data_IF_110586163853
#
_entry.id   IF_110586163853
#
_cell.length_a   1.000
_cell.length_b   1.000
_cell.length_c   1.000
_cell.angle_alpha   90.00
_cell.angle_beta   90.00
_cell.angle_gamma   90.00
#
_symmetry.space_group_name_H-M   'P 1'
#
loop_
_entity.id
_entity.type
_entity.pdbx_description
1 polymer ?
#
# COMPACT_ATOMS: atom_id res chain seq x y z
N UNK A 1 -12.64 -22.18 -18.72
CA UNK A 1 -12.03 -21.86 -17.32
C UNK A 1 -13.54 -20.87 -17.30
N UNK A 2 -14.57 -21.40 -16.52
CA UNK A 2 -15.46 -20.56 -16.12
C UNK A 2 -15.60 -18.84 -16.22
N UNK A 3 -16.56 -18.72 -17.06
CA UNK A 3 -16.20 -16.96 -16.80
C UNK A 3 -17.38 -16.88 -15.72
N UNK A 4 -17.39 -16.56 -14.58
CA UNK A 4 -18.29 -16.22 -13.60
C UNK A 4 -18.72 -14.51 -14.33
N UNK A 5 -19.52 -14.53 -14.41
CA UNK A 5 -20.29 -12.55 -14.51
C UNK A 5 -19.57 -11.88 -13.51
N UNK A 6 -19.38 -10.70 -13.73
CA UNK A 6 -19.06 -9.73 -12.53
C UNK A 6 -20.68 -9.45 -12.05
N UNK A 7 -20.42 -9.63 -10.46
CA UNK A 7 -21.68 -9.50 -9.72
C UNK A 7 -21.02 -8.82 -8.99
N UNK A 8 -21.67 -7.23 -8.86
CA UNK A 8 -22.06 -6.43 -7.81
C UNK A 8 -23.04 -6.47 -7.00
N UNK A 9 -22.35 -5.95 -6.12
CA UNK A 9 -23.23 -6.40 -4.65
C UNK A 9 -23.54 -5.32 -4.25
N UNK A 10 -24.89 -5.06 -3.88
CA UNK A 10 -25.71 -3.75 -3.28
C UNK A 10 -25.90 -4.21 -1.71
N UNK A 11 -24.62 -3.29 -1.16
CA UNK A 11 -24.88 -3.72 0.59
C UNK A 11 -25.28 -2.19 1.19
N UNK A 12 -25.42 -1.78 2.30
CA UNK A 12 -25.33 -0.67 3.28
C UNK A 12 -23.57 -0.89 4.14
N UNK A 13 -22.82 0.54 3.80
CA UNK A 13 -21.28 0.35 4.80
C UNK A 13 -22.25 1.53 5.67
N UNK A 14 -20.95 1.35 6.87
CA UNK A 14 -20.37 2.53 7.88
C UNK A 14 -19.59 2.57 7.52
N UNK A 15 -20.25 4.02 7.59
CA UNK A 15 -19.49 5.37 8.01
C UNK A 15 -18.94 5.73 8.69
N UNK A 16 -17.47 6.28 8.94
CA UNK A 16 -17.31 7.40 9.93
C UNK A 16 -18.31 8.81 10.16
N UNK A 17 -19.04 9.02 11.36
CA UNK A 17 -19.89 9.73 11.56
C UNK A 17 -19.37 10.60 11.76
N UNK A 18 -19.50 12.16 11.13
CA UNK A 18 -18.86 13.41 11.64
C UNK A 18 -19.39 13.70 13.24
N UNK A 19 -18.33 13.79 14.01
CA UNK A 19 -18.78 14.43 15.68
C UNK A 19 -18.61 15.41 15.56
N UNK A 20 -19.01 16.65 16.75
CA UNK A 20 -19.13 17.56 17.04
C UNK A 20 -17.69 18.40 17.13
N UNK A 21 -17.33 16.80 17.64
CA UNK A 21 -15.83 17.27 18.59
C UNK A 21 -14.57 17.32 17.49
N UNK A 22 -15.27 16.88 16.22
CA UNK A 22 -13.72 17.32 15.07
C UNK A 22 -13.53 18.48 14.54
N UNK A 23 -14.43 19.27 14.80
CA UNK A 23 -13.77 20.94 14.48
C UNK A 23 -12.71 21.11 15.49
N UNK A 24 -12.30 21.05 16.38
CA UNK A 24 -11.21 21.10 17.42
C UNK A 24 -10.71 20.08 18.02
N UNK A 25 -10.73 18.89 17.50
CA UNK A 25 -9.66 17.41 17.78
C UNK A 25 -10.19 16.54 16.49
N UNK A 26 -8.51 16.60 16.18
CA UNK A 26 -8.67 15.35 14.81
C UNK A 26 -9.49 14.06 15.27
N UNK A 27 -9.77 12.99 14.20
CA UNK A 27 -10.46 12.39 14.16
C UNK A 27 -9.03 11.03 14.66
N UNK A 28 -9.44 10.27 15.71
CA UNK A 28 -7.75 9.45 16.07
C UNK A 28 -8.48 8.41 16.45
N UNK A 29 -7.32 7.15 16.15
CA UNK A 29 -7.03 6.07 17.14
C UNK A 29 -5.56 5.23 17.23
N UNK A 30 -5.60 5.40 18.81
CA UNK A 30 -4.37 4.92 19.24
C UNK A 30 -4.04 3.70 19.03
N UNK A 31 -2.84 3.47 18.40
CA UNK A 31 -2.59 1.62 18.20
C UNK A 31 -2.21 1.55 19.50
N UNK A 32 -2.75 0.61 20.63
CA UNK A 32 -1.97 -0.14 21.53
C UNK A 32 -1.18 -0.80 21.09
N UNK A 33 0.68 -0.84 21.28
CA UNK A 33 1.10 -1.91 21.40
C UNK A 33 1.70 -2.30 22.60
N UNK A 34 1.79 -3.66 22.97
CA UNK A 34 2.22 -4.32 24.27
C UNK A 34 1.06 -4.41 25.17
N UNK A 35 1.82 -5.22 26.29
CA UNK A 35 0.63 -5.70 27.16
C UNK A 35 -0.10 -4.65 28.20
N UNK A 36 -1.23 -4.45 28.50
CA UNK A 36 -1.80 -3.45 29.01
C UNK A 36 -0.99 -2.96 30.44
N UNK A 37 -0.93 -2.26 31.11
CA UNK A 37 -0.15 -2.38 32.68
C UNK A 37 -1.85 -1.87 33.01
N UNK A 38 -1.71 -2.26 34.89
CA UNK A 38 -2.99 -2.37 34.80
C UNK A 38 -3.22 -1.00 35.67
N UNK A 39 -2.29 0.09 35.40
CA UNK A 39 -2.78 1.38 35.97
C UNK A 39 -3.33 1.85 35.01
N UNK A 40 -3.20 1.93 33.54
CA UNK A 40 -3.74 2.78 32.95
C UNK A 40 -5.17 3.01 33.02
N UNK A 41 -5.75 3.97 33.27
CA UNK A 41 -7.27 4.56 33.79
C UNK A 41 -7.29 4.55 31.91
N UNK A 42 -8.58 4.30 31.72
CA UNK A 42 -9.61 4.06 30.74
C UNK A 42 -9.13 5.51 29.79
N UNK A 43 -7.87 5.75 29.38
CA UNK A 43 -7.57 6.79 28.21
C UNK A 43 -8.38 5.93 27.33
N UNK A 44 -9.35 7.21 26.41
CA UNK A 44 -9.94 6.52 24.89
C UNK A 44 -9.35 5.91 24.30
N UNK A 45 -9.14 5.41 24.01
CA UNK A 45 -8.03 4.82 22.44
C UNK A 45 -8.88 5.06 21.49
N UNK A 46 -9.72 5.96 21.15
CA UNK A 46 -10.09 6.49 19.93
C UNK A 46 -11.29 7.65 20.48
N UNK A 47 -11.92 8.70 19.12
CA UNK A 47 -12.36 9.27 19.21
C UNK A 47 -13.68 8.98 17.95
N UNK A 48 -13.33 8.04 17.31
CA UNK A 48 -14.29 7.30 15.82
C UNK A 48 -15.66 6.82 16.70
N UNK A 49 -16.55 7.66 16.01
CA UNK A 49 -17.80 7.02 16.50
C UNK A 49 -18.39 6.20 14.34
N UNK A 50 -18.85 5.06 14.34
CA UNK A 50 -19.04 4.83 13.19
C UNK A 50 -20.32 4.58 12.65
N UNK A 51 -21.57 5.04 12.06
CA UNK A 51 -22.86 4.52 11.59
C UNK A 51 -23.12 3.98 10.60
N UNK A 52 -24.14 3.57 10.61
CA UNK A 52 -24.54 2.34 8.89
C UNK A 52 -25.17 3.85 8.37
N UNK A 53 -25.07 3.48 6.85
CA UNK A 53 -25.33 4.99 5.87
C UNK A 53 -26.92 4.73 5.33
N UNK A 54 -27.34 5.68 4.90
CA UNK A 54 -28.93 5.37 4.65
C UNK A 54 -29.43 5.23 3.70
N UNK A 55 -28.10 4.94 2.78
CA UNK A 55 -28.41 5.00 1.38
C UNK A 55 -27.62 3.76 1.23
N UNK A 56 -27.95 2.58 0.31
CA UNK A 56 -27.35 0.92 -0.16
C UNK A 56 -26.58 2.09 -1.27
N UNK A 57 -25.31 1.18 -1.47
CA UNK A 57 -24.23 1.10 -1.96
C UNK A 57 -23.72 0.05 -3.35
N UNK A 58 -23.48 0.32 -3.85
CA UNK A 58 -23.37 -0.74 -5.13
C UNK A 58 -21.47 -0.71 -4.93
N UNK A 59 -21.09 -2.35 -4.36
CA UNK A 59 -19.88 -2.32 -4.53
C UNK A 59 -19.62 -3.25 -6.32
N UNK A 60 -19.13 -2.17 -6.68
CA UNK A 60 -18.58 -3.21 -8.39
C UNK A 60 -17.98 -4.19 -8.18
N UNK A 61 -17.71 -5.14 -9.14
CA UNK A 61 -16.91 -6.27 -9.27
C UNK A 61 -16.03 -5.86 -11.07
N UNK A 62 -15.21 -5.40 -10.63
CA UNK A 62 -13.74 -4.56 -11.58
C UNK A 62 -13.24 -6.03 -12.13
N UNK A 63 -13.47 -7.49 -11.55
CA UNK A 63 -12.94 -8.53 -12.75
C UNK A 63 -13.61 -8.35 -13.99
N UNK A 64 -12.43 -8.34 -15.34
CA UNK A 64 -13.08 -8.49 -16.78
C UNK A 64 -12.51 -6.64 -17.26
N UNK A 65 -12.68 -6.00 -16.42
CA UNK A 65 -12.48 -4.61 -16.69
C UNK A 65 -10.61 -4.42 -17.27
N UNK A 66 -9.88 -5.39 -17.04
CA UNK A 66 -8.74 -5.39 -17.15
C UNK A 66 -8.19 -5.31 -18.64
N UNK A 67 -9.10 -5.80 -19.41
CA UNK A 67 -8.58 -6.51 -20.75
C UNK A 67 -7.52 -5.49 -22.23
N UNK A 68 -7.70 -4.23 -21.65
CA UNK A 68 -7.34 -3.40 -22.28
C UNK A 68 -7.13 -1.47 -21.41
N UNK A 69 -6.93 -1.79 -20.00
CA UNK A 69 -7.98 -0.88 -19.59
C UNK A 69 -9.17 -0.48 -19.81
N UNK A 70 -9.92 -0.58 -18.72
CA UNK A 70 -11.29 0.37 -18.80
C UNK A 70 -11.27 1.64 -18.76
N UNK A 71 -11.49 2.12 -20.12
CA UNK A 71 -11.51 3.70 -20.06
C UNK A 71 -12.02 4.41 -19.39
N UNK A 72 -12.99 4.43 -18.31
CA UNK A 72 -13.56 4.62 -17.22
C UNK A 72 -12.79 4.52 -16.14
N UNK A 73 -11.63 4.01 -16.20
CA UNK A 73 -10.26 4.21 -15.01
C UNK A 73 -8.84 4.30 -15.48
N UNK A 74 -8.29 5.46 -15.77
CA UNK A 74 -7.71 5.83 -16.19
C UNK A 74 -6.62 6.51 -15.09
N UNK A 75 -5.04 6.23 -15.04
CA UNK A 75 -4.14 6.77 -14.29
C UNK A 75 -4.05 8.33 -13.89
N UNK A 76 -4.59 9.58 -15.06
CA UNK A 76 -5.09 10.88 -15.12
C UNK A 76 -6.09 11.35 -14.19
N UNK A 77 -7.44 10.10 -14.49
CA UNK A 77 -8.81 10.78 -14.19
C UNK A 77 -9.12 10.21 -12.79
N UNK A 78 -8.29 8.92 -12.56
CA UNK A 78 -9.00 8.07 -11.08
C UNK A 78 -7.53 7.99 -10.21
N UNK A 79 -6.28 8.11 -10.66
CA UNK A 79 -5.29 7.87 -9.55
C UNK A 79 -4.87 6.62 -9.97
N UNK A 80 -5.70 5.50 -10.34
CA UNK A 80 -5.41 4.14 -10.52
C UNK A 80 -6.18 3.39 -11.87
N UNK A 81 -5.64 2.64 -11.97
CA UNK A 81 -5.87 1.60 -13.53
C UNK A 81 -5.86 0.54 -12.96
N UNK A 82 -6.68 -0.48 -13.71
CA UNK A 82 -7.15 -2.19 -13.84
C UNK A 82 -6.29 -2.75 -15.00
N UNK A 83 -5.29 -3.49 -14.44
CA UNK A 83 -4.31 -4.38 -15.69
C UNK A 83 -4.27 -5.75 -15.35
N UNK A 84 -4.64 -6.54 -16.51
CA UNK A 84 -4.26 -7.95 -16.15
C UNK A 84 -2.90 -7.91 -16.18
N UNK A 85 -1.62 -8.78 -16.07
CA UNK A 85 -0.80 -8.80 -16.62
C UNK A 85 -0.41 -10.19 -16.64
N UNK A 86 -0.06 -10.71 -17.60
CA UNK A 86 0.34 -12.42 -18.33
C UNK A 86 1.53 -13.12 -17.50
N UNK A 87 1.29 -14.24 -17.13
CA UNK A 87 2.21 -14.87 -16.75
C UNK A 87 3.97 -14.45 -17.13
N UNK A 88 4.91 -14.28 -16.48
CA UNK A 88 4.98 -15.29 -14.95
C UNK A 88 5.15 -14.28 -13.91
N UNK A 89 3.69 -13.07 -14.00
CA UNK A 89 3.30 -13.11 -12.33
C UNK A 89 3.11 -14.37 -11.51
N UNK A 90 3.49 -14.57 -10.02
CA UNK A 90 3.96 -15.45 -9.48
C UNK A 90 1.97 -15.95 -9.28
N UNK A 91 2.00 -17.36 -9.38
CA UNK A 91 0.69 -17.56 -9.56
C UNK A 91 0.39 -18.51 -8.49
N UNK A 92 1.10 -18.64 -7.50
CA UNK A 92 1.37 -19.53 -6.24
C UNK A 92 1.69 -18.37 -5.69
N UNK A 93 0.72 -17.92 -4.33
CA UNK A 93 1.08 -17.07 -3.05
C UNK A 93 2.61 -17.39 -2.47
N UNK A 94 2.79 -18.14 -2.17
CA UNK A 94 3.91 -19.28 -1.73
C UNK A 94 5.19 -18.20 -2.18
N UNK A 95 5.16 -18.21 -3.72
CA UNK A 95 6.57 -17.67 -4.28
C UNK A 95 6.39 -15.96 -3.25
N UNK A 96 5.96 -15.15 -3.34
CA UNK A 96 5.82 -14.33 -2.53
C UNK A 96 6.71 -14.41 -1.33
N UNK A 97 7.12 -15.43 -0.67
CA UNK A 97 8.03 -15.56 0.13
C UNK A 97 9.15 -15.78 0.65
N UNK A 98 9.43 -16.12 -0.82
CA UNK A 98 11.06 -16.12 -1.18
C UNK A 98 11.84 -14.96 -1.57
N UNK A 99 12.53 -13.93 -0.82
CA UNK A 99 12.95 -12.73 -1.09
C UNK A 99 13.88 -13.00 -2.52
N UNK A 100 14.58 -13.97 -2.52
CA UNK A 100 15.10 -13.98 -3.86
C UNK A 100 14.05 -13.90 -5.00
N UNK A 101 13.28 -14.52 -4.94
CA UNK A 101 12.18 -14.62 -6.21
C UNK A 101 11.50 -13.04 -6.12
N UNK A 102 11.62 -12.27 -5.03
CA UNK A 102 11.13 -10.71 -5.03
C UNK A 102 11.67 -9.95 -5.91
N UNK A 103 13.11 -10.45 -5.81
CA UNK A 103 14.43 -9.47 -5.99
C UNK A 103 14.52 -9.85 -7.52
N UNK A 104 14.41 -10.96 -7.57
CA UNK A 104 15.10 -11.51 -9.35
C UNK A 104 13.85 -11.60 -10.13
N UNK A 105 12.62 -11.63 -9.84
CA UNK A 105 11.73 -11.55 -10.63
C UNK A 105 10.16 -10.85 -10.62
N UNK A 106 9.94 -10.73 -9.58
CA UNK A 106 8.64 -9.32 -9.43
C UNK A 106 9.02 -8.23 -9.63
N UNK A 107 10.33 -7.54 -8.29
CA UNK A 107 10.28 -6.42 -8.71
C UNK A 107 11.09 -6.22 -10.16
N UNK A 108 11.67 -6.44 -11.15
CA UNK A 108 12.07 -6.10 -12.31
C UNK A 108 10.59 -6.10 -13.24
N UNK A 109 9.79 -6.93 -13.12
CA UNK A 109 8.31 -6.93 -13.79
C UNK A 109 8.00 -5.95 -13.40
N UNK A 110 7.80 -5.00 -12.08
CA UNK A 110 7.08 -4.10 -11.71
C UNK A 110 7.36 -2.89 -11.99
N UNK A 111 8.77 -2.74 -12.41
CA UNK A 111 9.37 -1.82 -13.08
C UNK A 111 8.81 -2.15 -14.41
N UNK A 112 9.00 -2.68 -15.18
CA UNK A 112 8.88 -3.35 -16.53
C UNK A 112 7.13 -2.52 -16.48
N UNK A 113 6.36 -2.66 -15.69
CA UNK A 113 4.64 -2.39 -15.65
C UNK A 113 4.38 -1.27 -15.65
N UNK A 114 5.52 -0.25 -14.53
CA UNK A 114 5.59 1.05 -14.43
C UNK A 114 5.99 1.68 -15.04
N UNK A 115 6.98 1.27 -16.18
CA UNK A 115 7.72 2.11 -17.86
C UNK A 115 6.51 1.76 -18.71
N UNK A 116 5.50 1.38 -18.74
CA UNK A 116 4.71 0.54 -19.87
C UNK A 116 3.41 1.63 -19.18
N UNK A 117 3.25 1.70 -18.06
CA UNK A 117 1.53 2.05 -17.73
C UNK A 117 2.16 3.96 -17.56
N UNK A 118 3.41 4.21 -17.43
CA UNK A 118 3.54 5.93 -17.64
C UNK A 118 4.14 6.42 -18.61
N UNK A 119 3.92 7.44 -18.88
CA UNK A 119 4.74 7.93 -20.41
C UNK A 119 5.51 8.95 -19.53
N UNK A 120 6.63 8.21 -20.65
CA UNK A 120 8.27 9.10 -20.13
C UNK A 120 9.19 8.71 -19.06
N UNK A 121 8.69 7.78 -18.48
CA UNK A 121 9.72 7.10 -17.41
C UNK A 121 10.73 6.46 -17.70
N UNK A 122 11.59 7.16 -17.87
CA UNK A 122 13.41 6.86 -18.06
C UNK A 122 13.60 5.60 -16.65
N UNK A 123 13.35 5.70 -15.61
CA UNK A 123 13.90 5.33 -14.74
C UNK A 123 13.09 4.56 -13.48
N UNK A 124 13.01 3.61 -13.09
CA UNK A 124 12.06 3.54 -11.99
C UNK A 124 13.28 2.87 -11.20
N UNK A 125 12.90 2.98 -9.27
CA UNK A 125 13.81 2.77 -8.37
C UNK A 125 12.87 2.05 -7.39
N UNK A 126 12.72 0.87 -7.16
CA UNK A 126 12.12 0.55 -5.92
C UNK A 126 13.10 -0.07 -4.73
N UNK A 127 12.80 0.75 -3.49
CA UNK A 127 14.30 1.39 -3.02
C UNK A 127 13.39 0.37 -1.32
N UNK A 128 11.77 0.16 -1.22
CA UNK A 128 11.43 -0.18 0.18
C UNK A 128 10.24 -1.06 -0.10
N UNK A 129 10.85 -2.32 0.25
CA UNK A 129 9.82 -3.45 -0.24
C UNK A 129 10.24 -4.99 0.71
N UNK A 130 9.31 -4.81 1.34
CA UNK A 130 9.16 -5.55 2.89
C UNK A 130 8.01 -7.15 2.40
N UNK A 131 8.69 -8.71 2.90
CA UNK A 131 7.69 -9.37 3.19
C UNK A 131 6.99 -9.84 4.57
N UNK A 132 5.33 -9.35 4.10
CA UNK A 132 4.78 -9.58 5.02
C UNK A 132 4.17 -11.53 5.47
N UNK A 133 4.43 -11.85 6.68
CA UNK A 133 4.82 -13.46 7.33
C UNK A 133 4.42 -13.38 8.63
N UNK A 134 3.83 -14.19 9.16
CA UNK A 134 3.96 -14.76 10.35
C UNK A 134 5.59 -15.13 10.90
N UNK A 135 5.84 -14.10 11.79
CA UNK A 135 7.32 -14.26 11.95
C UNK A 135 7.80 -15.71 13.43
N UNK A 136 7.99 -16.74 12.52
CA UNK A 136 8.99 -17.44 13.42
C UNK A 136 9.90 -16.97 14.19
N UNK A 137 10.04 -18.07 15.64
CA UNK A 137 10.96 -17.40 16.83
C UNK A 137 12.05 -16.85 16.64
N UNK A 138 12.53 -17.92 16.01
CA UNK A 138 14.29 -17.41 15.02
C UNK A 138 14.18 -16.21 14.38
N UNK A 139 13.35 -15.88 13.44
CA UNK A 139 13.03 -14.51 12.93
C UNK A 139 13.11 -13.49 13.77
N UNK A 140 12.36 -13.72 15.20
CA UNK A 140 11.46 -12.51 16.14
C UNK A 140 13.15 -12.17 16.45
N UNK A 141 13.67 -12.99 16.78
CA UNK A 141 15.42 -12.84 16.97
C UNK A 141 16.68 -12.25 16.64
N UNK A 142 16.54 -12.61 15.18
CA UNK A 142 17.36 -12.23 14.19
C UNK A 142 17.27 -10.79 13.69
N UNK A 143 16.06 -10.17 14.31
CA UNK A 143 15.05 -8.49 13.47
C UNK A 143 16.03 -8.21 12.32
N UNK A 144 15.24 -9.46 11.03
CA UNK A 144 15.27 -9.02 9.78
C UNK A 144 14.56 -7.85 9.29
N UNK A 145 15.16 -7.23 8.87
CA UNK A 145 14.58 -5.82 8.58
C UNK A 145 13.41 -5.67 7.41
N UNK A 146 13.51 -6.74 6.64
CA UNK A 146 12.45 -7.07 5.47
C UNK A 146 11.52 -8.25 5.21
N UNK A 147 11.29 -8.73 6.92
CA UNK A 147 10.15 -9.31 7.33
C UNK A 147 9.38 -8.31 8.09
N UNK A 148 8.10 -7.72 7.52
CA UNK A 148 7.17 -7.20 8.61
C UNK A 148 5.93 -8.65 9.11
N UNK A 149 5.29 -8.34 10.34
CA UNK A 149 4.31 -9.10 10.85
C UNK A 149 3.29 -8.88 9.90
N UNK A 150 1.96 -9.63 9.40
CA UNK A 150 0.90 -8.88 8.72
C UNK A 150 0.26 -7.53 9.37
N UNK A 151 -0.22 -6.91 9.02
CA UNK A 151 -0.69 -5.57 9.26
C UNK A 151 -2.25 -5.80 9.40
N UNK A 152 -2.22 -5.43 10.64
CA UNK A 152 -3.28 -5.03 11.42
C UNK A 152 -4.63 -3.88 11.82
N UNK A 153 -3.56 -2.90 10.54
CA UNK A 153 -4.24 -1.45 10.83
C UNK A 153 -3.93 -0.70 9.62
N UNK A 154 -4.29 -0.04 8.53
CA UNK A 154 -3.79 0.99 7.85
C UNK A 154 -3.25 2.20 8.35
N UNK A 155 -2.05 2.37 8.35
CA UNK A 155 -1.33 3.43 8.61
C UNK A 155 -0.10 4.59 7.45
N UNK A 156 -0.14 5.34 7.51
CA UNK A 156 0.51 5.92 6.86
C UNK A 156 1.91 5.56 6.06
N UNK A 157 2.05 4.55 5.08
CA UNK A 157 3.31 4.04 4.73
C UNK A 157 4.74 4.46 5.10
N UNK A 158 4.61 5.98 5.06
CA UNK A 158 6.11 6.30 5.47
C UNK A 158 7.08 6.43 6.65
N UNK A 159 5.96 5.82 7.60
CA UNK A 159 7.13 5.59 8.85
C UNK A 159 7.78 4.06 9.09
N UNK A 160 7.22 3.57 7.85
CA UNK A 160 8.09 1.89 7.94
C UNK A 160 9.43 2.03 6.80
N UNK A 161 9.75 2.93 6.19
CA UNK A 161 10.62 2.86 5.47
C UNK A 161 12.00 2.83 6.12
N UNK A 162 13.09 2.02 5.31
CA UNK A 162 14.42 1.97 5.39
C UNK A 162 14.86 3.08 5.95
N UNK A 163 14.25 4.21 5.30
CA UNK A 163 14.98 5.69 5.52
C UNK A 163 14.06 6.22 6.86
N UNK A 164 14.84 7.32 7.17
CA UNK A 164 14.40 8.26 8.65
C UNK A 164 13.16 8.79 8.18
N UNK A 165 12.27 8.51 9.89
CA UNK A 165 11.14 9.31 9.43
C UNK A 165 11.52 10.84 8.95
N UNK A 166 10.26 10.96 8.29
CA UNK A 166 10.52 12.88 7.91
C UNK A 166 11.84 13.08 6.67
N UNK A 167 12.25 11.51 6.19
CA UNK A 167 13.22 11.53 4.78
C UNK A 167 12.81 12.45 3.85
N UNK A 168 13.00 13.56 3.39
CA UNK A 168 12.48 14.89 2.24
C UNK A 168 12.80 13.15 0.60
N UNK A 169 11.70 13.68 -0.03
CA UNK A 169 12.02 12.48 -1.44
C UNK A 169 13.00 13.06 -2.04
N UNK A 170 13.56 14.73 -1.61
CA UNK A 170 15.01 15.15 -2.49
C UNK A 170 15.69 13.86 -1.76
N UNK A 171 16.24 13.99 -0.06
CA UNK A 171 16.81 13.42 0.66
C UNK A 171 16.80 11.95 0.08
N UNK A 172 16.12 11.01 -0.21
CA UNK A 172 15.88 9.85 -0.65
C UNK A 172 16.74 9.66 -2.14
N UNK A 173 16.46 10.39 -2.88
CA UNK A 173 17.04 10.66 -4.35
C UNK A 173 18.65 10.49 -4.12
N UNK A 174 19.02 11.27 -3.09
CA UNK A 174 20.69 11.29 -2.72
C UNK A 174 21.12 10.54 -2.12
N UNK A 175 20.19 9.56 -1.25
CA UNK A 175 21.11 8.77 -0.62
C UNK A 175 20.76 7.49 -1.08
N UNK A 176 19.71 7.35 -1.93
CA UNK A 176 19.40 5.33 -2.67
C UNK A 176 20.45 5.71 -4.12
N UNK A 177 20.39 6.82 -4.62
CA UNK A 177 21.21 7.28 -6.04
C UNK A 177 22.10 8.16 -6.11
N UNK A 178 23.13 8.12 -4.86
CA UNK A 178 23.79 9.08 -4.85
C UNK A 178 25.00 9.67 -6.07
N UNK A 179 25.54 8.75 -6.83
CA UNK A 179 26.22 9.06 -8.27
C UNK A 179 25.24 10.03 -9.48
N UNK A 180 23.99 9.92 -9.16
CA UNK A 180 23.09 10.31 -10.33
C UNK A 180 22.40 11.36 -9.62
N UNK A 181 22.26 11.32 -8.62
CA UNK A 181 21.69 12.56 -7.79
C UNK A 181 21.30 14.09 -8.49
N UNK A 182 22.57 14.13 -8.45
CA UNK A 182 22.17 15.96 -9.15
C UNK A 182 21.51 15.95 -10.63
N UNK A 183 21.77 14.76 -11.82
CA UNK A 183 21.03 14.68 -12.88
C UNK A 183 19.28 14.51 -12.70
N UNK A 184 19.36 13.72 -11.67
CA UNK A 184 17.61 12.96 -11.79
C UNK A 184 17.42 14.32 -10.67
N UNK A 185 17.65 15.37 -9.83
CA UNK A 185 17.25 16.04 -9.62
C UNK A 185 16.61 16.91 -10.36
N UNK A 186 17.36 17.35 -11.27
CA UNK A 186 17.15 18.57 -12.61
C UNK A 186 16.18 18.15 -13.91
N UNK A 187 15.62 16.76 -13.15
CA UNK A 187 14.24 16.34 -14.20
C UNK A 187 13.11 16.23 -13.52
N UNK A 188 12.37 15.66 -14.00
CA UNK A 188 11.28 15.28 -13.17
C UNK A 188 11.07 13.88 -12.72
N UNK A 189 10.68 13.77 -11.28
CA UNK A 189 10.64 12.75 -10.14
C UNK A 189 8.92 12.21 -9.55
N UNK A 190 9.25 11.16 -9.91
CA UNK A 190 7.45 10.80 -9.20
C UNK A 190 7.64 10.21 -7.87
N UNK A 191 7.16 10.11 -7.15
CA UNK A 191 6.73 8.87 -5.60
C UNK A 191 5.44 8.12 -5.60
N UNK A 192 5.77 6.65 -6.46
CA UNK A 192 4.73 6.00 -5.80
C UNK A 192 4.60 4.95 -4.80
N UNK A 193 3.79 5.27 -3.87
CA UNK A 193 3.19 4.42 -3.25
C UNK A 193 2.42 3.28 -2.75
#
# INVERSE_FOLDING_TARGET
>A
MASTAPTDIQTKLKYLQWQASYTHARPYRIAQFGRKRKSDQKQKTHNLVFAEGDDIEIIRDVRGAEGKGDPRFTLDANGFVYRKYPPPLFTDPKEFAAPDHIQNAFLPQCEDMLKNEIEGVDRVLIFDWKIRKRKSAKERRKKNPDILSFARQVHIDTILTKDELATSFMARVRNHLPKDAHHLLDGRIQMIK
#
